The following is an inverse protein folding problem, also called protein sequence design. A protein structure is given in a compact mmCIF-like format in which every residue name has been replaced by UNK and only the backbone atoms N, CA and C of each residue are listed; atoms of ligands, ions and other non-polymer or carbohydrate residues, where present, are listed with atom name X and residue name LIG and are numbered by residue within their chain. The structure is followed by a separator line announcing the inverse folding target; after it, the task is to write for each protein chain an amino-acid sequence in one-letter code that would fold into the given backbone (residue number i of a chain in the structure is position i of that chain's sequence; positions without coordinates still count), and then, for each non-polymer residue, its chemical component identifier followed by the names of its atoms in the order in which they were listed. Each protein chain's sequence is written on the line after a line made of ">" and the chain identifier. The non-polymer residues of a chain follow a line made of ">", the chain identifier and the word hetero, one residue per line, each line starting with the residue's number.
data_IF_087176409184
#
_entry.id   IF_087176409184
#
_cell.length_a   1.000
_cell.length_b   1.000
_cell.length_c   1.000
_cell.angle_alpha   90.00
_cell.angle_beta   90.00
_cell.angle_gamma   90.00
#
_symmetry.space_group_name_H-M   'P 1'
#
loop_
_entity.id
_entity.type
_entity.pdbx_description
1 polymer ?
#
# COMPACT_ATOMS: atom_id res chain seq x y z
N UNK A 1 12.10 -12.70 46.56
CA UNK A 1 11.58 -11.39 45.97
C UNK A 1 10.02 -11.93 45.07
N UNK A 2 9.17 -11.80 45.60
CA UNK A 2 7.99 -11.96 45.08
C UNK A 2 7.34 -10.68 44.42
N UNK A 3 7.96 -10.84 43.20
CA UNK A 3 6.38 -9.83 41.90
C UNK A 3 5.24 -9.02 42.78
N UNK A 4 5.96 -7.98 42.84
CA UNK A 4 4.41 -6.86 43.52
C UNK A 4 3.31 -7.48 42.47
N UNK A 5 1.67 -7.45 42.40
CA UNK A 5 1.02 -8.20 42.30
C UNK A 5 0.15 -6.33 41.61
N UNK A 6 0.81 -5.41 40.77
CA UNK A 6 0.86 -4.48 40.54
C UNK A 6 0.78 -4.41 38.96
N UNK A 7 1.57 -5.54 38.33
CA UNK A 7 1.84 -5.53 36.78
C UNK A 7 0.35 -6.66 36.12
N UNK A 8 -0.35 -6.99 36.76
CA UNK A 8 -0.72 -8.05 36.24
C UNK A 8 -2.35 -7.75 35.41
N UNK A 9 -2.86 -6.85 35.93
CA UNK A 9 -4.12 -6.34 35.54
C UNK A 9 -4.42 -4.58 35.31
N UNK A 10 -3.44 -4.48 34.33
CA UNK A 10 -3.62 -3.06 33.96
C UNK A 10 -4.99 -3.23 32.54
N UNK A 11 -6.26 -3.53 33.22
CA UNK A 11 -7.66 -3.86 32.49
C UNK A 11 -8.11 -2.82 31.25
N UNK A 12 -7.12 -3.11 30.32
CA UNK A 12 -7.87 -2.71 28.50
C UNK A 12 -8.95 -2.69 28.91
N UNK A 13 -10.09 -1.27 28.87
CA UNK A 13 -11.22 -1.26 28.16
C UNK A 13 -11.71 -0.44 27.61
N UNK A 14 -12.50 -0.36 26.64
CA UNK A 14 -13.05 0.43 26.19
C UNK A 14 -11.61 1.18 24.91
N UNK A 15 -11.05 0.28 24.70
CA UNK A 15 -10.00 0.56 23.43
C UNK A 15 -9.75 -0.65 22.46
N UNK A 16 -9.58 0.57 20.95
CA UNK A 16 -9.27 -0.29 19.92
C UNK A 16 -7.66 -0.64 19.91
N UNK A 17 -7.00 -1.05 19.94
CA UNK A 17 -5.73 -0.78 20.07
C UNK A 17 -5.15 -0.11 18.91
N UNK A 18 -5.29 -0.65 17.58
CA UNK A 18 -5.06 0.27 16.63
C UNK A 18 -5.02 1.45 16.46
N UNK A 19 -6.68 1.64 16.41
CA UNK A 19 -7.18 3.31 16.47
C UNK A 19 -6.48 3.76 17.06
N UNK A 20 -6.51 3.64 18.90
CA UNK A 20 -5.40 4.50 19.87
C UNK A 20 -4.24 4.62 19.22
N UNK A 21 -3.21 3.47 19.20
CA UNK A 21 -2.09 3.63 18.26
C UNK A 21 -1.69 4.96 17.08
N UNK A 22 -2.66 4.36 16.01
CA UNK A 22 -2.79 5.58 15.25
C UNK A 22 -3.35 7.09 15.35
N UNK A 23 -3.98 7.24 16.57
CA UNK A 23 -4.50 7.98 16.49
C UNK A 23 -3.41 9.30 17.16
N UNK A 24 -2.02 9.25 16.74
CA UNK A 24 -1.01 10.22 17.37
C UNK A 24 0.01 10.35 16.09
N UNK A 25 -0.03 8.97 15.06
CA UNK A 25 0.26 8.80 13.89
C UNK A 25 0.01 10.39 13.01
N UNK A 26 1.25 10.47 12.00
CA UNK A 26 0.49 10.89 10.55
C UNK A 26 -0.39 10.60 9.87
N UNK A 27 -1.07 9.57 10.18
CA UNK A 27 -2.55 8.84 10.04
C UNK A 27 -3.79 9.90 10.63
N UNK A 28 -3.54 10.11 11.56
CA UNK A 28 -4.53 10.94 12.67
C UNK A 28 -5.29 11.72 12.11
N UNK A 29 -4.78 12.59 11.25
CA UNK A 29 -5.74 13.85 10.05
C UNK A 29 -6.75 13.43 9.21
N UNK A 30 -6.67 11.81 8.71
CA UNK A 30 -7.44 11.12 7.86
C UNK A 30 -7.71 9.98 8.17
N UNK A 31 -9.74 10.17 8.16
CA UNK A 31 -10.03 8.64 9.11
C UNK A 31 -9.84 7.83 7.75
N UNK A 32 -10.19 8.13 6.55
CA UNK A 32 -10.07 6.87 5.54
C UNK A 32 -8.67 6.14 5.94
N UNK A 33 -7.69 6.77 5.70
CA UNK A 33 -6.18 6.31 5.92
C UNK A 33 -6.22 5.32 7.21
N UNK A 34 -6.27 6.05 8.36
CA UNK A 34 -6.54 5.29 8.78
C UNK A 34 -7.02 3.88 9.57
N UNK A 35 -8.59 4.31 8.85
CA UNK A 35 -9.00 2.82 8.64
C UNK A 35 -9.04 1.46 7.76
N UNK A 36 -7.88 2.43 6.75
CA UNK A 36 -7.28 1.43 6.00
C UNK A 36 -6.10 0.86 6.51
N UNK A 37 -5.36 1.68 7.03
CA UNK A 37 -4.35 1.18 7.70
C UNK A 37 -4.85 0.25 9.30
N UNK A 38 -5.67 0.44 9.73
CA UNK A 38 -6.27 -0.65 10.60
C UNK A 38 -6.86 -2.03 9.85
N UNK A 39 -7.51 -1.90 8.41
CA UNK A 39 -7.88 -2.92 8.11
C UNK A 39 -6.32 -3.67 7.34
N UNK A 40 -5.42 -2.94 7.03
CA UNK A 40 -4.48 -4.27 6.68
C UNK A 40 -3.76 -4.86 7.78
N UNK A 41 -3.66 -3.86 8.75
CA UNK A 41 -2.74 -4.44 9.94
C UNK A 41 -3.87 -5.64 10.55
N UNK A 42 -4.77 -4.78 10.86
CA UNK A 42 -6.09 -5.60 11.85
C UNK A 42 -6.03 -4.40 13.31
N UNK A 43 -6.87 -5.48 14.21
CA UNK A 43 -7.15 -4.86 15.67
C UNK A 43 -7.00 -5.63 16.80
N UNK A 44 -6.86 -5.71 17.79
CA UNK A 44 -7.76 -5.84 18.81
C UNK A 44 -8.09 -4.96 19.34
N UNK A 45 -9.97 -5.04 19.89
CA UNK A 45 -10.50 -4.47 20.75
C UNK A 45 -10.90 -4.72 22.18
N UNK A 46 -11.27 -4.26 22.99
CA UNK A 46 -11.37 -4.13 24.44
C UNK A 46 -12.47 -3.65 24.87
N UNK A 47 -14.22 -4.44 24.68
CA UNK A 47 -15.25 -4.03 25.14
C UNK A 47 -15.41 -3.14 26.77
N UNK A 48 -16.27 -2.78 27.07
CA UNK A 48 -16.78 -2.20 28.46
C UNK A 48 -16.56 -3.82 29.76
N UNK A 49 -17.05 -4.53 29.30
CA UNK A 49 -17.19 -5.52 30.04
C UNK A 49 -16.23 -7.51 29.69
N UNK A 50 -14.85 -6.35 29.04
CA UNK A 50 -13.82 -7.42 29.01
C UNK A 50 -14.06 -8.34 27.96
N UNK A 51 -15.08 -8.51 26.98
CA UNK A 51 -15.19 -8.26 25.94
C UNK A 51 -14.07 -8.32 24.98
N UNK A 52 -13.40 -9.53 24.35
CA UNK A 52 -12.11 -9.09 22.98
C UNK A 52 -12.57 -9.48 22.14
N UNK A 53 -12.05 -8.64 21.23
CA UNK A 53 -12.68 -8.74 20.04
C UNK A 53 -11.27 -8.69 18.98
N UNK A 54 -10.96 -9.51 17.29
CA UNK A 54 -10.16 -9.60 17.05
C UNK A 54 -10.51 -9.28 16.01
N UNK A 55 -9.96 -8.34 14.84
CA UNK A 55 -10.20 -7.75 13.66
C UNK A 55 -8.95 -8.21 12.52
N UNK A 56 -9.10 -9.38 11.92
CA UNK A 56 -8.04 -10.22 10.94
C UNK A 56 -7.66 -9.17 10.07
N UNK A 57 -6.32 -9.32 9.63
CA UNK A 57 -5.51 -8.17 8.92
C UNK A 57 -6.35 -8.28 7.34
N UNK A 58 -6.03 -7.96 6.44
CA UNK A 58 -6.88 -8.36 5.29
C UNK A 58 -5.71 -7.69 4.30
N UNK A 59 -4.08 -7.56 4.65
CA UNK A 59 -3.35 -8.02 3.45
C UNK A 59 -3.14 -8.50 2.67
N UNK A 60 -3.28 -10.09 2.75
CA UNK A 60 -3.27 -10.99 1.59
C UNK A 60 -4.75 -11.12 1.19
N UNK A 61 -5.62 -9.62 1.38
CA UNK A 61 -7.21 -10.18 0.81
C UNK A 61 -6.74 -9.53 -0.68
N UNK A 62 -7.04 -10.22 -1.60
CA UNK A 62 -6.74 -9.81 -3.03
C UNK A 62 -8.04 -9.12 -4.07
N UNK A 63 -9.21 -8.92 -3.03
CA UNK A 63 -10.09 -8.20 -3.63
C UNK A 63 -10.20 -7.03 -3.36
N UNK A 64 -8.63 -6.78 -2.26
CA UNK A 64 -8.94 -5.08 -2.03
C UNK A 64 -7.47 -5.06 -2.90
N UNK A 65 -6.52 -5.68 -3.06
CA UNK A 65 -5.57 -5.30 -3.93
C UNK A 65 -6.10 -5.45 -5.39
N UNK A 66 -7.00 -5.76 -5.99
CA UNK A 66 -7.69 -6.00 -7.44
C UNK A 66 -8.58 -4.70 -7.27
N UNK A 67 -8.84 -4.38 -6.58
CA UNK A 67 -10.37 -3.28 -6.36
C UNK A 67 -9.13 -1.98 -6.16
N UNK A 68 -8.09 -1.76 -5.52
CA UNK A 68 -7.06 -0.67 -5.72
C UNK A 68 -6.77 -0.35 -7.02
N UNK A 69 -5.96 -1.67 -7.36
CA UNK A 69 -5.20 -1.79 -8.81
C UNK A 69 -6.54 -1.46 -10.14
N UNK A 70 -7.32 -2.32 -9.70
CA UNK A 70 -8.05 -1.69 -11.42
C UNK A 70 -9.35 -1.30 -11.58
N UNK A 71 -9.74 -0.90 -10.12
CA UNK A 71 -10.98 -0.64 -9.69
C UNK A 71 -11.91 -1.91 -9.38
N UNK A 72 -13.31 -1.83 -8.78
CA UNK A 72 -13.85 -2.56 -8.22
C UNK A 72 -14.67 -2.01 -6.80
N UNK A 73 -14.74 -3.40 -6.29
CA UNK A 73 -15.95 -3.45 -4.82
C UNK A 73 -14.86 -4.26 -3.77
N UNK A 74 -14.48 -3.82 -2.61
CA UNK A 74 -13.84 -4.96 -1.59
C UNK A 74 -14.00 -4.08 -0.45
N UNK A 75 -13.93 -5.51 0.89
CA UNK A 75 -14.44 -5.01 2.07
C UNK A 75 -13.35 -4.45 2.53
N UNK A 76 -14.13 -3.16 3.71
CA UNK A 76 -12.71 -3.19 4.36
C UNK A 76 -13.43 -2.61 6.04
N UNK A 77 -12.64 -2.52 7.29
CA UNK A 77 -13.57 -1.99 8.73
C UNK A 77 -13.39 -1.01 8.61
N UNK A 78 -14.72 -0.15 8.95
CA UNK A 78 -15.16 0.84 8.59
C UNK A 78 -15.57 1.28 10.31
N UNK A 79 -15.32 1.68 10.54
CA UNK A 79 -15.47 2.25 12.25
C UNK A 79 -16.67 3.09 12.50
N UNK A 80 -17.54 2.70 13.50
CA UNK A 80 -18.77 2.80 13.91
C UNK A 80 -18.20 4.68 14.05
N UNK A 81 -17.63 5.55 14.84
CA UNK A 81 -17.14 6.60 15.41
C UNK A 81 -15.77 6.96 15.34
N UNK A 82 -15.41 7.76 15.12
CA UNK A 82 -13.90 8.45 14.77
C UNK A 82 -13.05 8.46 15.96
N UNK A 83 -13.69 8.87 17.30
CA UNK A 83 -13.14 8.47 18.73
C UNK A 83 -12.39 7.32 18.98
N UNK A 84 -13.28 6.35 19.18
CA UNK A 84 -12.66 5.21 19.91
C UNK A 84 -12.88 3.70 19.17
N UNK A 85 -13.75 3.94 17.66
CA UNK A 85 -13.82 2.76 17.08
C UNK A 85 -13.99 1.78 17.73
N UNK A 86 -15.09 1.44 18.78
CA UNK A 86 -14.97 -0.31 19.51
C UNK A 86 -15.87 -1.00 18.52
N UNK A 87 -16.99 -0.31 17.44
CA UNK A 87 -17.48 -1.53 17.14
C UNK A 87 -17.48 -1.34 15.27
N UNK A 88 -16.75 -1.52 14.72
CA UNK A 88 -16.20 -1.27 13.26
C UNK A 88 -16.83 -2.72 12.85
N UNK A 89 -17.09 -2.73 11.27
CA UNK A 89 -18.03 -3.07 10.54
C UNK A 89 -17.16 -3.29 9.12
N UNK A 90 -17.53 -4.40 8.49
CA UNK A 90 -17.19 -4.97 6.86
C UNK A 90 -17.84 -4.15 6.41
N UNK A 91 -17.19 -2.99 5.52
CA UNK A 91 -18.11 -1.93 4.64
C UNK A 91 -17.61 -2.37 3.15
N UNK A 92 -18.35 -2.01 2.68
CA UNK A 92 -18.07 -2.42 1.07
C UNK A 92 -17.46 -0.90 0.88
N UNK A 93 -15.97 -0.79 0.00
CA UNK A 93 -15.98 0.22 -0.55
C UNK A 93 -15.46 0.00 -2.38
N UNK A 94 -16.03 0.97 -3.16
CA UNK A 94 -16.31 1.07 -4.59
C UNK A 94 -14.93 1.79 -4.71
N UNK A 95 -14.31 1.51 -5.68
CA UNK A 95 -13.49 2.11 -6.31
C UNK A 95 -13.80 2.07 -7.81
N UNK A 96 -14.22 3.60 -8.63
CA UNK A 96 -14.11 3.16 -9.82
C UNK A 96 -12.74 3.48 -10.69
N UNK A 97 -13.05 2.28 -11.70
CA UNK A 97 -11.76 2.05 -13.00
C UNK A 97 -11.09 3.07 -13.27
N UNK A 98 -11.42 4.68 -13.16
CA UNK A 98 -11.33 5.52 -13.82
C UNK A 98 -10.19 6.25 -12.43
N UNK A 99 -10.71 5.76 -10.95
CA UNK A 99 -9.73 6.07 -10.14
C UNK A 99 -8.45 5.16 -9.23
N UNK A 100 -8.68 3.90 -10.84
CA UNK A 100 -7.50 3.11 -10.12
C UNK A 100 -6.29 3.29 -10.36
N UNK A 101 -5.45 2.67 -9.36
CA UNK A 101 -3.67 3.02 -9.20
C UNK A 101 -3.36 2.77 -10.91
N UNK A 102 -4.20 1.47 -11.68
CA UNK A 102 -3.22 1.61 -12.78
C UNK A 102 -3.77 2.67 -13.92
N UNK A 103 -4.99 3.13 -13.98
CA UNK A 103 -5.63 4.29 -14.77
C UNK A 103 -4.58 5.48 -13.81
N UNK A 104 -4.65 6.13 -13.28
CA UNK A 104 -3.87 6.81 -12.78
C UNK A 104 -2.22 6.51 -13.29
N UNK A 105 -1.99 6.00 -12.59
CA UNK A 105 -0.33 5.78 -13.76
C UNK A 105 -0.47 5.78 -15.43
N UNK A 106 -1.34 5.17 -15.71
CA UNK A 106 -1.16 5.34 -17.36
C UNK A 106 -1.46 6.58 -17.88
N UNK A 107 -2.69 7.32 -17.18
CA UNK A 107 -2.55 9.41 -17.43
C UNK A 107 -1.44 9.70 -17.16
N UNK A 108 -0.65 9.34 -16.26
CA UNK A 108 0.68 10.06 -15.38
C UNK A 108 1.93 10.20 -17.07
N UNK A 109 2.11 8.45 -17.17
CA UNK A 109 2.66 7.77 -18.09
C UNK A 109 2.63 9.07 -19.53
N UNK A 110 1.34 8.22 -19.65
CA UNK A 110 0.60 8.93 -21.21
C UNK A 110 0.78 10.80 -21.05
N UNK A 111 0.93 11.51 -19.99
CA UNK A 111 0.96 13.21 -19.74
C UNK A 111 2.29 13.25 -20.36
N UNK A 112 3.58 12.65 -19.67
CA UNK A 112 4.41 12.60 -19.24
C UNK A 112 5.73 12.36 -20.99
N UNK A 113 4.29 11.59 -21.48
CA UNK A 113 5.42 10.98 -22.25
C UNK A 113 4.75 12.00 -23.74
N UNK A 114 3.14 12.60 -23.69
CA UNK A 114 2.76 13.60 -24.23
C UNK A 114 3.89 14.84 -24.62
N UNK A 115 4.15 15.24 -23.20
CA UNK A 115 4.98 16.59 -23.04
C UNK A 115 6.27 16.21 -23.57
N UNK A 116 7.11 14.96 -23.76
CA UNK A 116 8.17 14.98 -24.04
C UNK A 116 8.35 14.86 -25.77
N UNK A 117 6.93 14.66 -26.49
CA UNK A 117 7.20 14.61 -27.63
C UNK A 117 6.71 15.90 -28.18
N UNK A 118 6.62 16.89 -27.58
CA UNK A 118 5.40 18.19 -27.90
C UNK A 118 6.50 19.14 -27.48
N UNK A 119 7.69 18.88 -26.75
CA UNK A 119 8.74 19.46 -26.08
C UNK A 119 8.26 20.81 -25.01
N UNK A 120 7.49 19.87 -24.45
CA UNK A 120 6.94 21.08 -23.35
C UNK A 120 7.31 20.44 -21.76
N UNK A 121 7.43 21.38 -20.91
CA UNK A 121 7.75 21.19 -19.51
C UNK A 121 7.02 20.38 -18.49
N UNK A 122 7.67 19.78 -18.22
CA UNK A 122 7.15 18.71 -17.08
C UNK A 122 6.59 19.43 -15.78
N UNK A 123 5.23 18.84 -14.91
CA UNK A 123 5.19 19.38 -14.02
C UNK A 123 5.71 19.11 -12.70
N UNK A 124 5.93 19.38 -11.32
CA UNK A 124 6.48 19.11 -10.31
C UNK A 124 6.11 17.61 -10.18
N UNK A 125 4.87 17.39 -9.64
CA UNK A 125 4.19 16.46 -10.10
C UNK A 125 5.01 15.20 -10.70
N UNK A 126 4.59 15.00 -12.11
CA UNK A 126 5.37 14.33 -13.28
C UNK A 126 7.25 13.96 -12.90
N UNK A 127 7.30 14.97 -12.29
CA UNK A 127 9.24 15.25 -11.95
C UNK A 127 9.51 14.27 -10.62
N UNK A 128 8.51 14.25 -9.90
CA UNK A 128 8.26 13.61 -8.61
C UNK A 128 7.52 12.05 -8.49
N UNK A 129 6.81 12.14 -9.64
CA UNK A 129 6.63 10.59 -10.16
C UNK A 129 7.54 10.04 -10.45
N UNK A 130 8.53 10.47 -11.68
CA UNK A 130 9.30 9.77 -12.01
C UNK A 130 10.85 9.22 -10.93
N UNK A 131 11.10 10.27 -10.65
CA UNK A 131 11.91 10.30 -9.23
C UNK A 131 11.53 8.88 -7.93
N UNK A 132 10.11 8.98 -7.90
CA UNK A 132 9.87 7.90 -6.95
C UNK A 132 10.03 6.19 -7.45
N UNK A 133 10.11 5.97 -8.49
CA UNK A 133 9.98 4.65 -9.27
C UNK A 133 11.62 4.86 -9.40
N UNK A 134 12.24 3.20 -9.34
CA UNK A 134 13.58 3.10 -9.92
C UNK A 134 13.35 2.64 -11.69
N UNK A 135 12.40 2.85 -12.17
CA UNK A 135 12.35 2.37 -13.49
C UNK A 135 12.68 3.70 -14.18
N UNK A 136 13.63 3.94 -15.16
CA UNK A 136 13.70 4.67 -15.90
C UNK A 136 12.70 5.44 -16.90
N UNK A 137 12.15 6.30 -16.13
CA UNK A 137 10.84 6.22 -16.92
C UNK A 137 10.99 6.90 -18.58
N UNK A 138 12.17 7.93 -18.58
CA UNK A 138 12.24 8.74 -19.32
C UNK A 138 12.78 7.72 -20.83
N UNK A 139 13.65 6.86 -20.43
CA UNK A 139 14.65 5.73 -21.27
C UNK A 139 13.66 5.28 -21.73
N UNK A 140 12.14 5.06 -21.59
CA UNK A 140 11.52 3.63 -21.73
C UNK A 140 10.06 4.84 -22.75
N UNK A 141 10.21 5.66 -22.60
CA UNK A 141 9.48 6.87 -23.73
C UNK A 141 10.11 7.40 -24.90
N UNK A 142 11.34 7.26 -24.56
CA UNK A 142 12.66 7.24 -25.93
C UNK A 142 12.55 5.82 -26.66
N UNK A 143 12.70 5.03 -26.08
CA UNK A 143 12.71 3.90 -26.70
C UNK A 143 11.05 3.31 -27.56
N UNK A 144 10.22 3.64 -26.95
CA UNK A 144 8.93 3.67 -27.41
C UNK A 144 9.11 4.26 -28.62
N UNK A 145 8.98 5.75 -29.14
CA UNK A 145 9.14 6.69 -30.18
C UNK A 145 9.81 5.75 -31.27
N UNK A 146 11.60 4.99 -30.72
CA UNK A 146 12.01 4.55 -31.88
C UNK A 146 11.78 3.20 -32.27
N UNK A 147 10.81 2.32 -32.19
CA UNK A 147 10.68 1.28 -32.52
C UNK A 147 8.87 0.63 -32.92
N UNK A 148 8.47 2.10 -32.67
CA UNK A 148 7.02 1.22 -32.54
C UNK A 148 6.49 0.30 -31.89
N UNK A 149 7.85 0.20 -30.50
CA UNK A 149 7.16 -0.59 -29.53
C UNK A 149 5.86 -0.76 -29.26
N UNK A 150 5.51 -2.01 -28.89
CA UNK A 150 4.03 -2.75 -28.82
C UNK A 150 3.13 -2.12 -27.79
N UNK A 151 2.08 -1.62 -28.02
CA UNK A 151 1.42 -1.02 -26.76
C UNK A 151 1.18 -1.98 -25.37
N UNK A 152 1.46 -3.55 -25.62
CA UNK A 152 1.68 -4.56 -24.41
C UNK A 152 2.79 -3.97 -23.82
N UNK A 153 4.02 -3.67 -23.72
CA UNK A 153 5.00 -3.39 -22.96
C UNK A 153 4.59 -2.20 -22.26
N UNK A 154 4.58 -0.94 -22.56
CA UNK A 154 4.06 0.26 -21.75
C UNK A 154 2.77 -0.26 -21.14
N UNK A 155 1.79 -1.35 -21.11
CA UNK A 155 1.11 -1.68 -20.28
C UNK A 155 1.98 -2.32 -19.04
N UNK A 156 2.31 -3.31 -19.42
CA UNK A 156 3.14 -4.40 -18.24
C UNK A 156 3.95 -2.99 -17.37
N UNK A 157 4.83 -2.19 -18.51
CA UNK A 157 5.63 -1.02 -17.40
C UNK A 157 4.03 -0.32 -16.43
N UNK A 158 2.90 0.16 -17.10
CA UNK A 158 1.93 0.60 -16.33
C UNK A 158 1.26 -0.43 -14.81
N UNK A 159 1.56 -1.10 -15.49
CA UNK A 159 0.78 -1.97 -14.29
C UNK A 159 1.98 -2.36 -13.27
N UNK A 160 3.43 -2.75 -13.35
CA UNK A 160 4.59 -2.51 -12.99
C UNK A 160 4.21 -1.43 -11.78
N UNK A 161 4.34 -0.09 -12.54
CA UNK A 161 4.69 0.78 -11.37
C UNK A 161 3.58 1.07 -10.51
N UNK A 162 2.59 1.26 -11.00
CA UNK A 162 1.39 1.08 -10.23
C UNK A 162 1.21 -0.29 -8.63
N UNK A 163 2.13 -1.14 -8.92
CA UNK A 163 2.09 -2.37 -8.25
C UNK A 163 2.86 -2.14 -7.63
N UNK A 164 4.32 -1.16 -7.97
CA UNK A 164 4.96 -1.01 -6.78
C UNK A 164 4.82 0.71 -6.22
N UNK A 165 4.31 1.07 -6.41
CA UNK A 165 3.65 2.72 -5.92
C UNK A 165 2.55 1.95 -4.89
N UNK A 166 2.13 0.84 -4.88
CA UNK A 166 0.93 0.56 -4.04
C UNK A 166 1.97 -0.55 -2.76
N UNK A 167 2.60 -1.12 -2.93
CA UNK A 167 3.75 -1.62 -2.16
C UNK A 167 4.34 -0.38 -1.27
N UNK A 168 4.76 0.32 -1.85
CA UNK A 168 5.58 1.30 -0.97
C UNK A 168 4.49 2.45 -0.34
N UNK A 169 3.05 2.18 -0.47
CA UNK A 169 2.47 2.69 0.64
C UNK A 169 1.86 1.71 1.40
N UNK A 170 2.00 0.64 1.07
CA UNK A 170 1.44 -0.76 2.44
C UNK A 170 2.74 -0.45 3.05
N UNK A 171 4.00 -0.21 2.74
CA UNK A 171 5.11 -0.67 3.70
C UNK A 171 5.25 0.82 4.27
N UNK A 172 4.93 1.92 3.73
CA UNK A 172 4.78 3.08 4.59
C UNK A 172 3.92 3.14 6.11
N UNK A 173 2.76 2.89 5.46
CA UNK A 173 1.72 2.13 6.45
C UNK A 173 1.74 1.46 7.48
N UNK A 174 2.71 0.40 7.11
CA UNK A 174 3.23 -0.40 7.98
C UNK A 174 4.79 -0.23 9.14
N UNK A 175 4.77 0.89 8.37
CA UNK A 175 6.04 1.23 9.13
C UNK A 175 5.37 2.49 10.20
N UNK A 176 4.06 3.06 9.90
CA UNK A 176 3.69 4.13 10.73
C UNK A 176 2.68 3.14 11.86
N UNK A 177 2.32 2.06 11.48
CA UNK A 177 1.82 1.12 12.31
C UNK A 177 2.80 0.71 13.55
N UNK A 178 3.66 0.19 12.77
CA UNK A 178 4.81 -0.58 13.69
C UNK A 178 5.53 0.93 14.64
N UNK A 179 6.05 1.61 14.68
CA UNK A 179 6.47 3.09 15.18
C UNK A 179 5.21 3.37 16.29
N UNK A 180 3.95 3.55 15.89
CA UNK A 180 2.73 4.17 16.53
C UNK A 180 2.14 2.71 18.03
N UNK A 181 2.73 1.69 17.36
CA UNK A 181 2.91 0.69 18.57
C UNK A 181 3.72 0.33 19.30
N UNK A 182 5.03 0.77 19.18
CA UNK A 182 6.41 0.75 19.90
C UNK A 182 5.93 1.65 20.82
N UNK A 183 5.24 2.98 20.74
CA UNK A 183 5.28 3.83 21.79
C UNK A 183 4.03 3.42 23.13
N UNK A 184 3.76 2.68 23.12
CA UNK A 184 2.74 2.23 23.47
C UNK A 184 2.62 1.11 24.50
N UNK A 185 2.75 1.06 25.75
CA UNK A 185 3.14 -0.35 26.83
C UNK A 185 1.24 -1.27 26.43
N UNK A 186 1.31 -1.86 25.93
CA UNK A 186 0.36 -2.52 26.01
C UNK A 186 0.34 -4.17 26.76
N UNK A 187 -0.59 -4.85 27.76
CA UNK A 187 -0.30 -5.96 27.91
C UNK A 187 0.12 -6.76 27.75
N UNK A 188 1.22 -8.03 27.57
CA UNK A 188 1.84 -8.87 26.47
C UNK A 188 0.82 -9.80 26.34
N UNK A 189 -0.01 -10.41 27.02
CA UNK A 189 -0.83 -11.77 26.59
C UNK A 189 -1.98 -11.46 25.33
N UNK A 190 -2.48 -9.51 25.59
CA UNK A 190 -3.00 -9.08 24.49
C UNK A 190 -2.78 -8.59 23.15
N UNK A 191 -1.37 -8.69 22.71
CA UNK A 191 -0.69 -8.44 21.87
C UNK A 191 -0.14 -9.45 21.47
N UNK A 192 -0.70 -10.58 21.61
CA UNK A 192 -0.31 -12.05 20.77
C UNK A 192 -1.00 -11.76 19.50
N UNK A 193 -2.29 -12.02 19.33
CA UNK A 193 -3.33 -11.89 18.10
C UNK A 193 -2.90 -10.41 17.76
N UNK A 194 -2.33 -9.44 17.89
CA UNK A 194 -2.24 -8.12 17.28
C UNK A 194 -0.72 -8.43 16.40
N UNK A 195 0.41 -8.76 17.15
CA UNK A 195 1.68 -9.34 16.57
C UNK A 195 1.32 -10.31 15.44
N UNK A 196 0.35 -11.31 15.15
CA UNK A 196 0.32 -11.82 14.37
C UNK A 196 -0.03 -11.62 13.11
N UNK A 197 -1.23 -10.58 13.09
CA UNK A 197 -1.58 -9.66 12.27
C UNK A 197 -1.07 -9.33 11.60
N UNK A 198 -0.14 -8.63 12.96
CA UNK A 198 0.80 -7.65 11.84
C UNK A 198 2.02 -8.41 10.53
N UNK A 199 2.74 -9.83 11.70
CA UNK A 199 2.90 -10.86 11.07
C UNK A 199 2.71 -11.10 9.28
N UNK A 200 1.05 -11.88 9.87
CA UNK A 200 0.28 -11.78 8.32
C UNK A 200 0.48 -10.71 7.30
N UNK A 201 0.38 -9.43 7.88
CA UNK A 201 0.43 -8.62 6.86
C UNK A 201 2.12 -7.97 6.46
N UNK A 202 2.88 -8.29 7.26
CA UNK A 202 4.48 -8.30 6.68
C UNK A 202 4.67 -9.60 5.94
N UNK A 203 4.22 -10.67 5.80
CA UNK A 203 4.09 -11.82 4.85
C UNK A 203 3.70 -11.40 3.92
N UNK A 204 2.36 -10.86 3.50
CA UNK A 204 2.22 -10.33 1.80
C UNK A 204 2.14 -9.78 1.61
N UNK A 205 3.14 -8.83 2.35
CA UNK A 205 3.75 -7.58 2.02
C UNK A 205 5.41 -8.23 1.07
N UNK A 206 5.65 -9.30 1.48
CA UNK A 206 7.28 -9.44 1.59
C UNK A 206 6.44 -10.48 0.11
N UNK A 207 5.38 -11.78 -0.53
CA UNK A 207 4.97 -11.95 -1.32
C UNK A 207 4.96 -11.00 -2.26
N UNK A 208 4.12 -9.85 -2.34
CA UNK A 208 4.07 -8.79 -3.00
C UNK A 208 4.95 -8.51 -3.55
N UNK A 209 6.15 -7.86 -3.18
CA UNK A 209 7.45 -8.01 -3.32
C UNK A 209 8.09 -8.34 -4.19
N UNK A 210 8.23 -9.92 -3.51
CA UNK A 210 8.98 -10.86 -4.25
C UNK A 210 7.80 -11.17 -6.12
N UNK A 211 6.74 -10.92 -6.06
CA UNK A 211 5.81 -10.66 -7.32
C UNK A 211 6.21 -9.70 -8.40
N UNK A 212 6.71 -8.50 -7.71
CA UNK A 212 6.96 -7.09 -8.15
C UNK A 212 8.16 -7.19 -8.43
N UNK A 213 9.28 -7.68 -7.76
CA UNK A 213 10.63 -7.97 -7.98
C UNK A 213 10.84 -8.82 -9.51
N UNK A 214 10.45 -9.96 -9.70
CA UNK A 214 9.86 -10.48 -10.65
C UNK A 214 9.95 -10.01 -12.42
N UNK A 215 8.20 -9.14 -12.34
CA UNK A 215 8.00 -8.16 -13.15
C UNK A 215 9.35 -7.27 -13.56
N UNK A 216 9.70 -6.62 -12.52
CA UNK A 216 10.78 -5.27 -12.89
C UNK A 216 12.22 -6.14 -13.68
N UNK A 217 12.23 -7.08 -13.04
CA UNK A 217 13.39 -7.98 -13.89
C UNK A 217 13.09 -8.42 -15.15
N UNK A 218 12.29 -8.76 -15.62
CA UNK A 218 11.60 -9.04 -16.69
C UNK A 218 11.34 -8.19 -17.74
N UNK A 219 10.65 -6.65 -17.26
CA UNK A 219 11.30 -5.44 -17.81
C UNK A 219 12.04 -4.51 -18.53
N UNK A 220 13.09 -4.85 -17.26
CA UNK A 220 14.47 -4.20 -17.46
C UNK A 220 15.59 -5.16 -18.48
N UNK A 221 15.11 -6.75 -18.50
CA UNK A 221 15.33 -7.04 -19.65
C UNK A 221 14.90 -7.41 -20.89
N UNK A 222 13.62 -6.94 -21.21
CA UNK A 222 13.11 -6.36 -22.52
C UNK A 222 13.55 -5.18 -22.84
N UNK A 223 13.89 -4.25 -22.00
CA UNK A 223 14.01 -2.80 -22.57
C UNK A 223 15.98 -2.59 -23.02
N UNK A 224 16.47 -4.07 -21.66
CA UNK A 224 17.88 -4.32 -22.67
C UNK A 224 17.87 -4.59 -23.97
N UNK A 225 16.97 -5.77 -24.31
CA UNK A 225 16.86 -5.83 -25.70
C UNK A 225 16.11 -5.25 -26.51
N UNK A 226 15.43 -4.44 -26.14
CA UNK A 226 15.04 -3.37 -27.48
C UNK A 226 15.92 -1.95 -27.62
N UNK A 227 17.00 -1.74 -26.22
CA UNK A 227 18.32 -0.79 -26.97
C UNK A 227 19.13 -1.71 -27.57
N UNK A 228 19.22 -3.09 -27.74
CA UNK A 228 20.32 -3.96 -28.41
C UNK A 228 19.75 -4.19 -29.90
N UNK A 229 18.42 -4.20 -29.90
CA UNK A 229 17.91 -4.67 -32.04
C UNK A 229 18.19 -2.55 -32.24
N UNK A 230 18.18 -1.40 -31.42
CA UNK A 230 18.43 0.18 -31.75
C UNK A 230 19.20 -0.01 -32.04
N UNK A 231 20.50 -0.65 -31.61
CA UNK A 231 21.98 -0.12 -31.88
C UNK A 231 22.41 -0.85 -33.29
N UNK A 232 21.84 -1.90 -33.57
CA UNK A 232 21.87 -2.73 -34.47
C UNK A 232 21.00 -1.99 -35.60
N UNK A 233 19.87 -1.54 -35.65
CA UNK A 233 19.33 -0.86 -36.93
C UNK A 233 19.58 0.82 -36.77
N UNK A 234 20.70 0.89 -35.95
CA UNK A 234 20.80 2.30 -36.65
C UNK A 234 22.45 2.51 -37.12
N UNK A 235 23.08 1.81 -36.99
CA UNK A 235 24.07 0.87 -37.84
C UNK A 235 24.46 0.62 -39.50
#
# INVERSE_FOLDING_TARGET
>A
DKATGAEKDQVLKDINLMWDALGNSSLSSNAELRQFAMSISGSVIFGSNGELRVLSSMASDRSLLTAMMSGGTAKVYVCDNQNKCLSPTLNNVTISADKSLIKMVQDMLTSIENKAITDTPLTEKEKQFINSTSIPILSWIVDQSSLSISQSLFAQLTDYIAVDIYLQYLEAVMKVVNGSLATKDYPGANMKELKSGLADARQALNSLRMEVQIKEDALISAQQQIRFIRQQVSS
#
